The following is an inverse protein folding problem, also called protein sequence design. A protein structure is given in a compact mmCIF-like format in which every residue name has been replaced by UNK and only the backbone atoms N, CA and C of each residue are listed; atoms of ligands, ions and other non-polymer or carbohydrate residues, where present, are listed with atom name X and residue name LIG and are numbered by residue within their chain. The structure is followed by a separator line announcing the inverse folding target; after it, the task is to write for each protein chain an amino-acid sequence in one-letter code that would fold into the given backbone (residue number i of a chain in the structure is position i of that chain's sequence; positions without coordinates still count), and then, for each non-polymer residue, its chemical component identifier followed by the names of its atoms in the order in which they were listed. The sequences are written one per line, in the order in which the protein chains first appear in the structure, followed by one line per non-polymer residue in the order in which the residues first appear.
data_IF_952115761528
#
_entry.id   IF_952115761528
#
_cell.length_a   1.000
_cell.length_b   1.000
_cell.length_c   1.000
_cell.angle_alpha   90.00
_cell.angle_beta   90.00
_cell.angle_gamma   90.00
#
_symmetry.space_group_name_H-M   'P 1'
#
loop_
_entity.id
_entity.type
_entity.pdbx_description
1 polymer ?
#
# COMPACT_ATOMS: atom_id res chain seq x y z
N UNK A 1 7.95 -1.53 -17.85
CA UNK A 1 6.13 -1.06 -17.26
C UNK A 1 6.00 -2.28 -18.84
N UNK A 2 5.07 -3.08 -17.79
CA UNK A 2 4.17 -4.10 -18.02
C UNK A 2 3.10 -3.86 -16.75
N UNK A 3 2.13 -4.41 -16.84
CA UNK A 3 0.92 -4.24 -16.78
C UNK A 3 0.76 -5.72 -15.12
N UNK A 4 0.63 -5.52 -14.31
CA UNK A 4 0.40 -6.69 -13.17
C UNK A 4 -1.03 -6.97 -12.43
N UNK A 5 -1.19 -7.97 -13.21
CA UNK A 5 -2.36 -8.66 -12.63
C UNK A 5 -2.17 -9.86 -11.19
N UNK A 6 -2.98 -9.52 -10.32
CA UNK A 6 -2.66 -10.42 -9.01
C UNK A 6 -4.38 -11.27 -9.30
N UNK A 7 -4.61 -12.16 -8.44
CA UNK A 7 -6.53 -12.45 -8.39
C UNK A 7 -6.33 -13.78 -7.73
N UNK A 8 -6.71 -13.41 -6.56
CA UNK A 8 -6.97 -14.69 -5.37
C UNK A 8 -5.95 -14.58 -4.20
N UNK A 9 -5.48 -14.87 -3.23
CA UNK A 9 -5.01 -15.46 -2.23
C UNK A 9 -3.38 -15.64 -2.66
N UNK A 10 -2.67 -14.47 -2.41
CA UNK A 10 -1.26 -14.38 -2.91
C UNK A 10 -0.28 -14.07 -2.05
N UNK A 11 0.68 -14.98 -1.78
CA UNK A 11 1.74 -14.83 -1.12
C UNK A 11 3.18 -14.36 -1.63
N UNK A 12 3.89 -13.77 -1.59
CA UNK A 12 5.11 -12.99 -2.50
C UNK A 12 6.17 -12.62 -1.55
N UNK A 13 7.28 -13.66 -1.39
CA UNK A 13 8.90 -13.74 -0.31
C UNK A 13 9.53 -13.04 -1.01
N UNK A 14 10.31 -11.87 -0.51
CA UNK A 14 11.52 -11.13 -0.91
C UNK A 14 11.25 -9.76 -1.31
N UNK A 15 12.21 -9.00 -1.91
CA UNK A 15 11.84 -7.43 -2.51
C UNK A 15 11.38 -7.72 -3.81
N UNK A 16 10.55 -7.20 -3.94
CA UNK A 16 9.75 -7.10 -4.87
C UNK A 16 9.44 -5.44 -5.70
N UNK A 17 10.03 -5.02 -6.84
CA UNK A 17 9.76 -4.01 -7.66
C UNK A 17 8.83 -4.20 -9.10
N UNK A 18 7.56 -3.35 -8.69
CA UNK A 18 6.68 -3.15 -9.47
C UNK A 18 6.85 -1.86 -10.35
N UNK A 19 7.05 -1.73 -11.93
CA UNK A 19 6.98 -0.78 -12.59
C UNK A 19 6.19 -0.90 -13.53
N UNK A 20 4.63 -0.04 -13.46
CA UNK A 20 3.89 0.16 -14.27
C UNK A 20 2.14 0.20 -13.82
N UNK A 21 0.99 -0.16 -14.63
CA UNK A 21 -0.06 -0.21 -13.86
C UNK A 21 -0.81 -1.74 -13.02
N UNK A 22 -0.85 -1.62 -11.82
CA UNK A 22 -0.73 -3.02 -11.23
C UNK A 22 -2.69 -3.01 -10.09
N UNK A 23 -2.76 -3.96 -10.44
CA UNK A 23 -4.27 -4.44 -10.41
C UNK A 23 -4.41 -5.64 -9.72
N UNK A 24 -4.47 -5.64 -7.97
CA UNK A 24 -4.52 -6.51 -7.47
C UNK A 24 -6.07 -7.06 -6.56
N UNK A 25 -6.82 -8.29 -7.15
CA UNK A 25 -7.87 -9.00 -6.31
C UNK A 25 -7.93 -10.11 -5.51
N UNK A 26 -8.03 -9.57 -4.04
CA UNK A 26 -7.97 -10.81 -3.15
C UNK A 26 -6.91 -10.37 -1.83
N UNK A 27 -7.04 -11.52 -1.34
CA UNK A 27 -6.11 -11.19 -0.12
C UNK A 27 -4.45 -11.56 -0.52
N UNK A 28 -3.30 -10.46 0.00
CA UNK A 28 -2.24 -10.20 -0.61
C UNK A 28 -1.31 -10.09 0.51
N UNK A 29 -0.33 -10.99 0.48
CA UNK A 29 0.47 -10.63 1.37
C UNK A 29 2.15 -10.40 1.19
N UNK A 30 2.81 -9.78 1.62
CA UNK A 30 3.95 -9.54 0.96
C UNK A 30 4.96 -9.44 2.53
N UNK A 31 5.63 -10.56 2.26
CA UNK A 31 7.09 -10.77 3.12
C UNK A 31 8.42 -10.27 2.84
N UNK A 32 8.82 -9.07 3.07
CA UNK A 32 9.86 -8.05 2.67
C UNK A 32 9.96 -7.01 1.70
N UNK A 33 10.79 -6.02 0.99
CA UNK A 33 10.72 -5.22 0.67
C UNK A 33 10.30 -5.00 -0.28
N UNK A 34 8.65 -4.09 -0.37
CA UNK A 34 7.83 -4.04 -1.74
C UNK A 34 8.23 -2.17 -2.37
N UNK A 35 8.73 -2.09 -3.46
CA UNK A 35 8.21 -1.10 -4.46
C UNK A 35 7.55 -0.94 -5.47
N UNK A 36 6.41 -0.08 -5.30
CA UNK A 36 5.42 -0.32 -6.35
C UNK A 36 5.54 1.19 -6.97
N UNK A 37 5.44 1.48 -8.79
CA UNK A 37 6.02 2.72 -9.26
C UNK A 37 5.44 2.71 -10.34
N UNK A 38 3.52 3.48 -10.07
CA UNK A 38 2.97 3.81 -11.24
C UNK A 38 1.32 3.39 -10.74
N UNK A 39 0.59 3.52 -11.43
CA UNK A 39 -1.23 3.62 -11.10
C UNK A 39 -1.22 2.23 -10.01
N UNK A 40 -1.76 2.10 -8.84
CA UNK A 40 -1.91 0.71 -8.58
C UNK A 40 -3.88 0.52 -8.20
N UNK A 41 -4.08 -0.43 -7.98
CA UNK A 41 -5.97 -0.42 -7.74
C UNK A 41 -5.88 -1.69 -7.11
N UNK A 42 -6.37 -2.00 -5.90
CA UNK A 42 -6.54 -2.86 -4.61
C UNK A 42 -7.73 -2.96 -4.31
N UNK A 43 -8.28 -4.24 -4.94
CA UNK A 43 -9.61 -4.78 -3.42
C UNK A 43 -9.43 -6.27 -3.11
N UNK A 44 -9.69 -5.74 -1.97
CA UNK A 44 -8.92 -6.79 -1.06
C UNK A 44 -8.25 -6.41 0.27
N UNK A 45 -7.70 -7.49 0.84
CA UNK A 45 -6.95 -6.85 2.51
C UNK A 45 -5.41 -6.88 1.73
N UNK A 46 -4.65 -6.00 1.88
CA UNK A 46 -3.11 -6.51 1.81
C UNK A 46 -2.42 -5.97 3.31
N UNK A 47 -1.42 -7.12 3.46
CA UNK A 47 -0.72 -7.07 5.02
C UNK A 47 0.85 -6.83 3.63
N UNK A 48 1.66 -5.98 4.71
CA UNK A 48 3.23 -6.15 3.99
C UNK A 48 3.98 -6.45 5.23
N UNK A 49 4.45 -7.39 5.69
CA UNK A 49 5.46 -7.43 6.68
C UNK A 49 7.26 -6.68 6.19
N UNK A 50 7.31 -5.83 6.93
CA UNK A 50 8.97 -5.00 6.51
C UNK A 50 8.24 -3.60 5.78
N UNK A 51 9.24 -3.04 4.61
CA UNK A 51 9.10 -1.95 4.43
C UNK A 51 8.71 -1.88 3.18
N UNK A 52 7.69 -0.77 2.97
CA UNK A 52 7.09 -0.44 1.19
C UNK A 52 7.33 0.99 1.06
N UNK A 53 7.73 0.61 0.13
CA UNK A 53 7.68 2.00 -1.06
C UNK A 53 6.59 2.42 -1.78
N UNK A 54 5.70 3.26 -2.01
CA UNK A 54 4.53 3.11 -3.19
C UNK A 54 4.62 4.66 -4.06
N UNK A 55 4.92 4.76 -4.86
CA UNK A 55 5.02 5.99 -5.68
C UNK A 55 4.08 5.64 -7.01
N UNK A 56 3.09 6.98 -6.92
CA UNK A 56 2.28 7.14 -8.12
C UNK A 56 0.88 7.75 -8.14
N UNK A 57 0.12 7.64 -8.68
CA UNK A 57 -1.04 7.67 -8.37
C UNK A 57 -1.17 6.21 -7.25
N UNK A 58 -1.17 6.83 -5.92
CA UNK A 58 -1.00 5.75 -4.73
C UNK A 58 -2.71 4.78 -4.72
N UNK A 59 -2.85 3.47 -4.62
CA UNK A 59 -3.80 2.58 -4.93
C UNK A 59 -5.57 3.59 -3.96
N UNK A 60 -6.57 3.22 -4.93
CA UNK A 60 -7.70 3.34 -4.71
C UNK A 60 -7.69 1.65 -3.75
N UNK A 61 -7.13 1.78 -2.36
CA UNK A 61 -7.59 0.41 -1.28
C UNK A 61 -8.83 0.21 -1.25
N UNK A 62 -9.36 -0.50 -1.76
CA UNK A 62 -10.58 -1.06 -1.06
C UNK A 62 -10.73 -2.19 -0.26
N UNK A 63 -10.51 -2.40 1.06
CA UNK A 63 -10.18 -3.19 2.02
C UNK A 63 -9.54 -2.74 3.08
N UNK A 64 -9.26 -4.08 4.23
CA UNK A 64 -8.19 -3.80 4.85
C UNK A 64 -6.55 -3.95 4.34
N UNK A 65 -6.26 -2.46 4.66
CA UNK A 65 -4.38 -2.45 4.87
C UNK A 65 -3.67 -2.55 6.12
N UNK A 66 -2.54 -3.86 6.42
CA UNK A 66 -1.90 -3.71 7.34
C UNK A 66 -0.25 -3.50 6.47
N UNK A 67 -0.04 -3.06 7.73
CA UNK A 67 1.80 -2.36 7.24
C UNK A 67 2.46 -2.43 8.51
N UNK A 68 3.46 -3.65 8.31
CA UNK A 68 4.82 -3.10 8.90
C UNK A 68 6.28 -3.07 9.16
N UNK A 69 6.65 -1.62 9.60
CA UNK A 69 8.04 -1.40 8.79
C UNK A 69 7.73 0.02 8.77
N UNK A 70 8.95 0.85 8.09
CA UNK A 70 9.20 1.92 7.21
C UNK A 70 8.02 2.20 6.23
N UNK A 71 7.47 3.29 6.29
CA UNK A 71 5.98 2.92 4.63
C UNK A 71 5.78 4.05 4.08
N UNK A 72 6.60 4.97 3.07
CA UNK A 72 6.22 5.52 2.20
C UNK A 72 5.74 5.92 1.30
N UNK A 73 4.35 6.59 1.23
CA UNK A 73 3.41 6.81 0.09
C UNK A 73 3.04 7.98 -0.21
N UNK A 74 3.95 7.76 -1.22
CA UNK A 74 3.65 9.53 -2.46
C UNK A 74 2.85 9.64 -3.58
N UNK A 75 1.76 11.04 -3.91
CA UNK A 75 1.05 11.23 -4.41
C UNK A 75 -0.54 11.09 -4.45
N UNK A 76 -1.49 10.94 -5.04
CA UNK A 76 -3.30 11.00 -4.72
C UNK A 76 -3.06 9.79 -4.44
N UNK A 77 -4.09 9.27 -2.83
CA UNK A 77 -4.17 8.07 -2.26
C UNK A 77 -5.54 8.36 -2.29
N UNK A 78 -6.01 7.22 -1.87
CA UNK A 78 -7.80 6.84 -1.63
C UNK A 78 -7.38 5.51 -0.58
N UNK A 79 -7.82 5.06 0.16
CA UNK A 79 -7.86 4.14 0.95
C UNK A 79 -9.35 4.10 1.95
N UNK A 80 -10.04 3.06 1.31
CA UNK A 80 -11.74 2.80 1.45
C UNK A 80 -11.62 1.60 2.47
N UNK A 81 -11.51 1.86 3.91
CA UNK A 81 -11.63 0.71 4.96
C UNK A 81 -10.67 0.61 5.79
N UNK A 82 -10.14 -0.47 6.45
CA UNK A 82 -9.50 -0.09 8.14
C UNK A 82 -7.93 -0.36 7.84
N UNK A 83 -7.39 0.54 8.11
CA UNK A 83 -5.78 0.62 7.63
C UNK A 83 -5.40 0.84 9.25
N UNK A 84 -3.93 -0.09 9.17
CA UNK A 84 -3.31 -0.44 10.37
C UNK A 84 -1.90 -0.33 9.95
N UNK A 85 -1.18 0.63 11.09
CA UNK A 85 0.27 1.13 10.57
C UNK A 85 1.12 0.47 11.77
N UNK A 86 2.11 -0.32 11.84
CA UNK A 86 2.97 -0.49 13.10
C UNK A 86 4.17 -0.08 12.37
N UNK A 87 5.02 1.16 12.78
CA UNK A 87 6.44 1.26 12.48
C UNK A 87 6.38 3.17 11.62
N UNK A 88 7.08 3.94 11.08
CA UNK A 88 7.06 5.20 10.75
C UNK A 88 5.97 4.59 9.62
N UNK A 89 5.42 5.78 9.27
CA UNK A 89 4.95 5.90 7.78
C UNK A 89 4.40 7.17 7.54
N UNK A 90 4.94 7.52 6.23
CA UNK A 90 4.69 9.24 5.55
C UNK A 90 4.03 8.82 4.60
N UNK A 91 2.90 9.94 3.98
CA UNK A 91 2.21 9.70 3.77
C UNK A 91 2.23 11.30 2.88
N UNK A 92 3.05 11.13 1.45
CA UNK A 92 2.99 13.21 0.99
C UNK A 92 1.95 12.98 -0.29
N UNK A 93 1.35 13.95 -0.42
CA UNK A 93 0.38 14.07 -0.89
C UNK A 93 -1.39 14.37 -1.08
N UNK A 94 -2.12 13.98 -1.92
CA UNK A 94 -3.77 14.27 -1.30
C UNK A 94 -4.20 13.09 -0.97
N UNK A 95 -3.69 12.77 0.24
CA UNK A 95 -4.70 11.51 0.64
C UNK A 95 -5.79 11.66 1.61
N UNK A 96 -6.70 10.57 0.87
CA UNK A 96 -8.88 10.35 1.55
C UNK A 96 -8.00 9.27 2.27
N UNK A 97 -8.43 9.29 3.45
CA UNK A 97 -9.00 8.03 4.17
C UNK A 97 -9.86 7.86 4.97
N UNK A 98 -11.14 6.96 4.16
CA UNK A 98 -11.94 6.84 4.37
C UNK A 98 -12.32 5.41 5.24
N UNK A 99 -12.34 5.51 6.67
CA UNK A 99 -12.31 4.60 7.58
C UNK A 99 -11.62 4.61 9.07
N UNK A 100 -11.31 3.67 9.55
CA UNK A 100 -10.64 3.19 11.17
C UNK A 100 -8.83 3.30 10.29
N UNK A 101 -8.39 4.26 11.11
CA UNK A 101 -7.43 3.87 11.08
C UNK A 101 -6.51 4.37 12.29
N UNK A 102 -6.03 3.10 12.71
CA UNK A 102 -4.82 2.64 13.78
C UNK A 102 -3.57 2.96 13.78
N UNK A 103 -2.41 3.82 13.90
CA UNK A 103 -0.95 3.50 13.51
C UNK A 103 -0.44 3.85 15.19
N UNK A 104 0.66 2.52 15.31
CA UNK A 104 1.41 2.52 16.22
C UNK A 104 3.09 2.77 15.70
N UNK A 105 3.11 4.24 16.01
CA UNK A 105 4.21 4.42 15.30
C UNK A 105 4.35 6.31 15.14
N UNK A 106 5.28 6.37 14.35
CA UNK A 106 5.36 8.03 14.07
C UNK A 106 4.77 7.77 12.45
N UNK A 107 3.42 8.83 12.65
CA UNK A 107 2.50 8.77 11.60
C UNK A 107 2.91 10.53 10.68
N UNK A 108 3.20 10.52 9.72
CA UNK A 108 3.54 11.84 9.07
C UNK A 108 2.44 11.78 7.74
N UNK A 109 1.68 13.16 8.09
CA UNK A 109 0.02 13.16 6.76
C UNK A 109 0.94 14.63 6.33
N UNK A 110 1.31 14.77 5.38
CA UNK A 110 1.33 15.82 4.64
C UNK A 110 0.56 15.98 3.19
N UNK A 111 -0.71 16.70 3.08
CA UNK A 111 -1.43 16.80 2.36
C UNK A 111 -1.61 18.66 1.53
N UNK A 112 -1.79 19.13 0.40
CA UNK A 112 -2.21 20.19 -0.10
C UNK A 112 -3.25 20.91 0.51
#
# INVERSE_FOLDING_TARGET
KGDTDVEGETDIEGETAIDGETNIVGETTWEGESNVEGDADVEGEINVEEDADVEGSTPYVKGGMAVEGENDVEGESVVDGETTAEGESNVEGDADVEGETNAEGETNVEGE
#
